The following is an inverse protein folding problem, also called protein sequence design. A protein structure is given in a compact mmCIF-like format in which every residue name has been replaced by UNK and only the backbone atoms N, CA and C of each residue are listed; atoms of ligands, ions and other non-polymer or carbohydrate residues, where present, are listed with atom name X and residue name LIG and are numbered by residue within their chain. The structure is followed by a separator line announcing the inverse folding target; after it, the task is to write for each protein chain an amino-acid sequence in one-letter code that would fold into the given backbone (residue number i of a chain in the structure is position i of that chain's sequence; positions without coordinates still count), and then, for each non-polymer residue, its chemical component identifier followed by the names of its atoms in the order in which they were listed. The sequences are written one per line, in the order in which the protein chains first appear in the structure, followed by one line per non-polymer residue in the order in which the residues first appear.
data_IF_277222074138
#
_entry.id   IF_277222074138
#
_cell.length_a   1.000
_cell.length_b   1.000
_cell.length_c   1.000
_cell.angle_alpha   90.00
_cell.angle_beta   90.00
_cell.angle_gamma   90.00
#
_symmetry.space_group_name_H-M   'P 1'
#
loop_
_entity.id
_entity.type
_entity.pdbx_description
1 polymer ?
#
# COMPACT_ATOMS: atom_id res chain seq x y z
N UNK A 1 -29.72 -4.25 -7.55
CA UNK A 1 -28.93 -3.45 -6.71
C UNK A 1 -27.43 -2.57 -7.25
N UNK A 2 -27.92 -1.41 -7.33
CA UNK A 2 -26.30 -0.78 -8.11
C UNK A 2 -25.53 -1.49 -7.57
N UNK A 3 -24.08 -1.24 -8.19
CA UNK A 3 -23.05 -2.03 -7.70
C UNK A 3 -22.53 -1.00 -6.34
N UNK A 4 -21.71 -1.18 -5.24
CA UNK A 4 -21.37 -0.03 -4.37
C UNK A 4 -20.08 0.08 -4.58
N UNK A 5 -19.49 1.23 -4.87
CA UNK A 5 -18.17 2.17 -5.13
C UNK A 5 -17.37 2.01 -4.21
N UNK A 6 -16.28 1.27 -3.87
CA UNK A 6 -15.23 2.19 -3.26
C UNK A 6 -14.30 2.52 -3.65
N UNK A 7 -14.24 3.99 -3.24
CA UNK A 7 -12.99 4.96 -3.89
C UNK A 7 -11.63 4.79 -2.77
N UNK A 8 -10.44 4.53 -3.30
CA UNK A 8 -9.73 3.83 -2.71
C UNK A 8 -8.37 5.22 -2.84
N UNK A 9 -7.13 5.37 -2.09
CA UNK A 9 -6.33 6.73 -2.22
C UNK A 9 -4.96 5.49 -1.84
N UNK A 10 -4.22 4.79 -2.91
CA UNK A 10 -3.32 4.18 -3.11
C UNK A 10 -1.83 4.99 -3.05
N UNK A 11 -1.35 4.14 -2.10
CA UNK A 11 0.05 4.84 -1.73
C UNK A 11 1.34 3.84 -1.89
N UNK A 12 2.34 4.15 -2.22
CA UNK A 12 3.54 3.25 -2.76
C UNK A 12 4.61 3.78 -1.83
N UNK A 13 5.42 3.04 -0.84
CA UNK A 13 6.55 3.94 -0.06
C UNK A 13 7.44 3.80 -1.19
N UNK A 14 8.52 4.65 0.46
CA UNK A 14 9.99 4.71 -0.42
C UNK A 14 10.36 3.23 -0.49
N UNK A 15 10.31 2.40 0.45
CA UNK A 15 10.90 1.15 0.94
C UNK A 15 10.42 0.10 -0.38
N UNK A 16 9.32 0.36 -0.92
CA UNK A 16 9.06 -0.33 -2.26
C UNK A 16 9.38 -0.19 -3.89
N UNK A 17 9.63 1.29 -3.36
CA UNK A 17 10.26 1.80 -4.66
C UNK A 17 11.93 1.73 -4.69
N UNK A 18 12.32 1.65 -4.08
CA UNK A 18 13.98 0.92 -3.92
C UNK A 18 13.94 -0.53 -3.94
N UNK A 19 12.94 -1.15 -3.88
CA UNK A 19 13.14 -2.74 -4.09
C UNK A 19 12.74 -2.86 -5.55
N UNK A 20 11.92 -2.24 -5.64
CA UNK A 20 11.77 -2.09 -7.71
C UNK A 20 13.45 -1.16 -8.39
N UNK A 21 13.90 -0.83 -7.43
CA UNK A 21 14.90 0.04 -8.07
C UNK A 21 16.10 -1.00 -8.32
N UNK A 22 16.09 -1.85 -7.44
CA UNK A 22 17.00 -3.22 -7.39
C UNK A 22 16.92 -4.27 -8.35
N UNK A 23 15.54 -4.52 -8.28
CA UNK A 23 15.03 -5.37 -8.98
C UNK A 23 14.85 -5.13 -10.81
N UNK A 24 14.71 -3.94 -11.32
CA UNK A 24 14.57 -3.48 -12.42
C UNK A 24 15.48 -2.56 -12.77
N UNK A 25 16.38 -2.92 -14.02
CA UNK A 25 17.31 -2.33 -14.92
C UNK A 25 16.99 -0.70 -15.13
N UNK A 26 15.65 -0.88 -15.98
CA UNK A 26 15.26 -0.29 -16.51
C UNK A 26 13.63 0.43 -16.18
N UNK A 27 13.38 1.44 -15.87
CA UNK A 27 11.76 2.20 -15.72
C UNK A 27 11.28 1.39 -14.42
N UNK A 28 12.36 1.08 -13.19
CA UNK A 28 12.00 1.09 -11.96
C UNK A 28 10.19 1.51 -11.29
N UNK A 29 9.94 2.44 -11.84
CA UNK A 29 8.75 3.44 -11.52
C UNK A 29 7.46 3.14 -12.29
N UNK A 30 7.89 2.84 -13.90
CA UNK A 30 6.93 2.04 -14.48
C UNK A 30 6.27 0.77 -13.88
N UNK A 31 7.52 0.00 -13.75
CA UNK A 31 7.30 -1.51 -13.31
C UNK A 31 6.27 -1.18 -11.82
N UNK A 32 6.63 -0.76 -10.77
CA UNK A 32 6.19 -0.13 -9.89
C UNK A 32 4.46 0.45 -10.12
N UNK A 33 4.69 1.11 -10.64
CA UNK A 33 2.84 1.31 -11.07
C UNK A 33 1.85 0.17 -11.70
N UNK A 34 3.05 -0.44 -12.88
CA UNK A 34 2.00 -1.49 -13.30
C UNK A 34 1.66 -2.67 -12.19
N UNK A 35 2.60 -3.03 -11.37
CA UNK A 35 2.70 -4.24 -10.17
C UNK A 35 0.96 -3.63 -9.66
N UNK A 36 1.01 -2.09 -8.95
CA UNK A 36 0.11 -2.07 -7.79
C UNK A 36 -1.55 -2.24 -8.85
N UNK A 37 -0.99 -1.11 -10.22
CA UNK A 37 -2.61 -1.52 -10.79
C UNK A 37 -3.12 -2.75 -11.38
N UNK A 38 -2.27 -3.70 -11.53
CA UNK A 38 -2.29 -5.46 -11.65
C UNK A 38 -3.15 -5.92 -10.25
N UNK A 39 -2.40 -5.70 -9.32
CA UNK A 39 -2.51 -5.70 -7.60
C UNK A 39 -4.15 -5.62 -7.76
N UNK A 40 -4.30 -4.00 -7.60
CA UNK A 40 -5.66 -3.66 -7.52
C UNK A 40 -6.95 -4.08 -8.41
N UNK A 41 -6.86 -4.28 -9.43
CA UNK A 41 -7.61 -4.46 -10.53
C UNK A 41 -7.51 -6.74 -10.69
N UNK A 42 -7.01 -7.24 -10.13
CA UNK A 42 -6.45 -8.59 -9.52
C UNK A 42 -8.47 -8.81 -8.19
N UNK A 43 -7.46 -7.74 -7.16
CA UNK A 43 -9.08 -7.57 -6.35
C UNK A 43 -10.18 -7.25 -6.70
N UNK A 44 -10.14 -6.26 -7.41
CA UNK A 44 -11.45 -6.11 -8.09
C UNK A 44 -12.06 -6.61 -9.08
N UNK A 45 -11.32 -7.85 -9.67
CA UNK A 45 -11.93 -8.53 -10.01
C UNK A 45 -12.68 -10.11 -9.16
N UNK A 46 -12.01 -9.98 -7.68
CA UNK A 46 -12.27 -11.23 -6.51
C UNK A 46 -13.68 -10.89 -6.13
N UNK A 47 -13.93 -8.79 -6.22
CA UNK A 47 -14.97 -8.94 -5.51
C UNK A 47 -16.70 -8.82 -6.83
N UNK A 48 -15.88 -8.83 -7.79
CA UNK A 48 -16.80 -8.73 -9.17
C UNK A 48 -17.31 -10.47 -9.31
N UNK A 49 -17.11 -11.34 -8.28
CA UNK A 49 -17.60 -12.88 -8.32
C UNK A 49 -19.05 -12.98 -7.74
N UNK A 50 -19.46 -13.81 -9.03
CA UNK A 50 -21.04 -13.91 -8.07
C UNK A 50 -21.54 -14.31 -7.06
N UNK A 51 -20.35 -14.85 -5.96
CA UNK A 51 -20.86 -15.28 -4.85
C UNK A 51 -20.51 -14.19 -3.86
N UNK A 52 -20.25 -12.96 -4.04
CA UNK A 52 -20.03 -11.77 -3.38
C UNK A 52 -21.28 -10.72 -3.60
N UNK A 53 -21.74 -9.94 -2.48
CA UNK A 53 -22.83 -9.35 -3.01
C UNK A 53 -23.09 -8.52 -1.77
N UNK A 54 -23.12 -7.37 -1.80
CA UNK A 54 -23.32 -6.72 -3.39
C UNK A 54 -21.66 -6.47 -3.92
N UNK A 55 -21.97 -6.84 -5.04
CA UNK A 55 -20.89 -5.94 -5.68
C UNK A 55 -20.58 -5.05 -5.66
N UNK A 56 -18.94 -4.86 -5.44
CA UNK A 56 -18.03 -3.82 -5.36
C UNK A 56 -16.95 -3.17 -6.24
N UNK A 57 -17.56 -1.97 -6.83
CA UNK A 57 -16.88 -1.71 -8.18
C UNK A 57 -15.30 -0.60 -6.95
N UNK A 58 -13.94 -0.96 -7.28
CA UNK A 58 -13.00 -0.36 -7.08
C UNK A 58 -12.18 0.64 -7.77
N UNK A 59 -12.55 1.91 -7.13
CA UNK A 59 -11.79 2.87 -8.01
C UNK A 59 -10.36 3.81 -7.33
N UNK A 60 -9.73 3.63 -7.94
CA UNK A 60 -8.50 4.51 -7.68
C UNK A 60 -8.62 5.71 -7.60
N UNK A 61 -9.21 6.88 -6.71
CA UNK A 61 -9.07 8.37 -6.73
C UNK A 61 -8.30 8.94 -6.22
N UNK A 62 -7.24 8.27 -5.79
CA UNK A 62 -6.34 9.11 -5.62
C UNK A 62 -4.82 7.89 -5.62
N UNK A 63 -3.21 8.55 -6.25
CA UNK A 63 -2.45 7.36 -6.49
C UNK A 63 -0.96 8.50 -6.23
N UNK A 64 -0.29 7.66 -4.77
CA UNK A 64 1.14 8.65 -4.73
C UNK A 64 1.90 7.56 -4.76
N UNK A 65 2.89 8.08 -5.24
CA UNK A 65 4.60 7.03 -5.40
C UNK A 65 5.73 7.89 -4.44
N UNK A 66 5.94 7.26 -3.59
CA UNK A 66 6.69 8.44 -2.63
C UNK A 66 8.64 7.55 -2.84
N UNK A 67 8.99 8.47 -3.59
CA UNK A 67 10.72 8.39 -4.11
C UNK A 67 11.40 8.40 -2.84
N UNK A 68 10.72 9.58 -2.07
CA UNK A 68 11.50 9.51 -0.61
C UNK A 68 10.19 9.88 0.20
N UNK A 69 9.98 9.06 1.68
CA UNK A 69 9.47 8.93 2.57
C UNK A 69 9.18 10.36 3.15
N UNK A 70 7.56 10.75 3.03
CA UNK A 70 6.91 11.85 3.95
C UNK A 70 7.41 11.71 5.33
N UNK A 71 7.59 13.10 5.85
CA UNK A 71 7.87 13.59 7.58
C UNK A 71 7.33 13.28 8.21
N UNK A 72 7.45 12.45 9.20
CA UNK A 72 6.78 11.38 10.38
C UNK A 72 5.87 10.41 10.11
N UNK A 73 6.65 9.67 8.62
CA UNK A 73 6.64 8.42 8.32
C UNK A 73 7.62 7.78 8.05
N UNK A 74 8.61 7.87 9.06
CA UNK A 74 10.15 8.10 8.95
C UNK A 74 10.08 6.13 9.05
N UNK A 75 10.54 5.69 8.17
CA UNK A 75 10.81 3.92 8.44
C UNK A 75 11.79 3.48 9.99
N UNK A 76 12.04 4.11 11.04
CA UNK A 76 12.63 4.07 12.09
C UNK A 76 11.24 2.91 12.92
N UNK A 77 10.25 3.17 12.93
CA UNK A 77 9.54 2.37 12.97
C UNK A 77 9.36 0.94 12.81
N UNK A 78 10.32 0.21 11.72
CA UNK A 78 11.08 -0.93 11.75
C UNK A 78 11.53 -1.63 12.59
N UNK A 79 12.01 -1.06 13.50
CA UNK A 79 12.87 -1.75 14.39
C UNK A 79 11.83 -2.62 15.21
N UNK A 80 11.76 -3.51 15.12
CA UNK A 80 11.10 -4.96 15.75
C UNK A 80 9.93 -5.08 15.17
N UNK A 81 9.34 -4.95 13.48
CA UNK A 81 8.04 -5.02 13.17
C UNK A 81 6.66 -4.70 13.68
N UNK A 82 6.93 -3.34 14.28
CA UNK A 82 5.68 -3.10 14.29
C UNK A 82 4.60 -2.17 13.23
N UNK A 83 4.15 -3.45 12.86
CA UNK A 83 3.13 -2.98 11.99
C UNK A 83 2.15 -2.35 12.15
N UNK A 84 1.81 -2.15 13.41
CA UNK A 84 0.58 -0.91 14.02
C UNK A 84 1.18 0.18 13.94
N UNK A 85 2.44 0.60 14.25
CA UNK A 85 3.01 1.72 14.40
C UNK A 85 2.95 2.26 12.95
N UNK A 86 3.53 1.82 12.11
CA UNK A 86 3.42 2.21 10.37
C UNK A 86 2.27 2.33 10.57
N UNK A 87 0.64 1.49 10.67
CA UNK A 87 -0.58 1.48 9.97
C UNK A 87 -0.81 3.22 10.87
N UNK A 88 -0.92 3.18 12.11
CA UNK A 88 -1.15 4.25 13.10
C UNK A 88 -0.25 6.07 12.53
N UNK A 89 0.70 5.87 12.25
CA UNK A 89 1.39 7.04 11.20
C UNK A 89 0.61 7.25 10.50
N UNK A 90 0.55 6.09 8.92
CA UNK A 90 -0.18 6.27 7.85
C UNK A 90 -1.86 6.35 8.03
N UNK A 91 -2.35 6.17 9.10
CA UNK A 91 -3.88 6.28 9.23
C UNK A 91 -4.10 7.84 9.40
N UNK A 92 -2.82 8.62 10.41
CA UNK A 92 -2.32 10.15 10.36
C UNK A 92 -2.43 10.71 9.19
N UNK A 93 -1.40 10.23 8.53
CA UNK A 93 -1.05 11.16 7.39
C UNK A 93 -1.82 11.00 6.23
N UNK A 94 -2.19 10.36 5.86
CA UNK A 94 -3.14 9.96 4.70
C UNK A 94 -4.87 10.79 5.40
N UNK A 95 -5.10 11.04 6.29
CA UNK A 95 -6.12 11.60 7.19
C UNK A 95 -6.56 13.32 6.59
N UNK A 96 -4.67 13.72 6.72
CA UNK A 96 -4.30 14.82 6.61
C UNK A 96 -4.65 15.56 4.95
N UNK A 97 -4.42 14.50 4.09
CA UNK A 97 -4.32 14.52 2.76
C UNK A 97 -5.73 14.56 2.38
N UNK A 98 -6.72 13.49 2.84
CA UNK A 98 -7.98 13.34 2.56
C UNK A 98 -8.97 14.61 2.64
N UNK A 99 -9.89 15.02 1.76
CA UNK A 99 -11.06 16.17 2.23
C UNK A 99 -11.60 15.86 3.21
N UNK A 100 -11.71 14.37 3.87
CA UNK A 100 -12.49 14.07 5.24
C UNK A 100 -13.75 14.10 4.79
N UNK A 101 -14.63 14.70 5.27
CA UNK A 101 -16.44 14.56 5.43
C UNK A 101 -16.92 15.23 4.38
N UNK A 102 -16.21 15.58 3.22
CA UNK A 102 -16.95 16.42 2.07
C UNK A 102 -16.70 15.24 1.40
N UNK A 103 -17.56 14.75 1.49
CA UNK A 103 -18.04 13.46 0.24
C UNK A 103 -18.56 13.77 -0.58
N UNK A 104 -18.48 15.21 -1.48
CA UNK A 104 -18.58 15.34 -2.86
C UNK A 104 -17.51 15.95 -3.27
N UNK A 105 -16.15 16.12 -2.56
CA UNK A 105 -14.84 16.56 -3.08
C UNK A 105 -14.46 15.25 -4.05
N UNK A 106 -14.21 15.13 -5.56
CA UNK A 106 -13.53 14.18 -5.86
C UNK A 106 -12.98 13.50 -5.98
N UNK A 107 -11.65 13.94 -4.93
CA UNK A 107 -10.49 13.75 -4.27
C UNK A 107 -10.53 13.07 -2.88
N UNK A 108 -11.99 12.67 -2.75
CA UNK A 108 -12.20 11.89 -1.54
C UNK A 108 -12.46 10.77 -2.11
N UNK A 109 -11.54 9.74 -0.53
CA UNK A 109 -11.40 7.95 -0.88
C UNK A 109 -12.22 7.46 0.56
N UNK A 110 -12.94 7.03 0.44
CA UNK A 110 -13.25 5.77 1.62
C UNK A 110 -11.90 4.81 2.05
N UNK A 111 -11.19 4.52 1.55
CA UNK A 111 -10.16 3.75 2.09
C UNK A 111 -8.71 4.11 1.23
N UNK A 112 -8.14 4.44 2.40
CA UNK A 112 -6.43 4.52 2.11
C UNK A 112 -5.34 3.11 1.90
N UNK A 113 -4.60 2.71 1.08
CA UNK A 113 -4.28 1.76 1.30
C UNK A 113 -2.90 2.04 0.92
N UNK A 114 -1.93 1.41 1.58
CA UNK A 114 -0.47 1.88 1.78
C UNK A 114 0.06 0.39 1.58
N UNK A 115 1.22 0.54 0.18
CA UNK A 115 2.07 -0.50 -0.40
C UNK A 115 3.50 -0.62 0.36
N UNK A 116 4.14 -1.40 1.07
CA UNK A 116 5.12 -0.80 1.72
C UNK A 116 6.63 -2.09 1.23
N UNK A 117 7.61 -2.07 1.29
CA UNK A 117 8.92 -2.86 0.59
C UNK A 117 8.97 -3.06 1.83
N UNK A 118 9.06 -2.53 3.24
CA UNK A 118 8.94 -2.85 5.04
C UNK A 118 8.83 -4.56 4.93
N UNK A 119 10.25 -5.28 4.95
CA UNK A 119 10.15 -6.63 5.20
C UNK A 119 9.30 -6.87 6.51
N UNK A 120 8.24 -7.78 6.62
CA UNK A 120 7.94 -8.32 7.55
C UNK A 120 8.95 -9.22 8.38
N UNK A 121 8.77 -9.65 9.48
CA UNK A 121 10.28 -9.92 10.39
C UNK A 121 10.73 -11.19 9.41
N UNK A 122 10.31 -12.04 8.58
CA UNK A 122 11.06 -13.72 7.87
C UNK A 122 11.64 -13.33 6.92
N UNK A 123 11.87 -12.50 6.72
CA UNK A 123 13.33 -11.73 6.09
C UNK A 123 14.29 -10.86 6.82
N UNK A 124 14.27 -10.17 7.76
CA UNK A 124 15.17 -9.93 8.49
C UNK A 124 16.59 -10.34 8.31
N UNK A 125 17.60 -9.99 7.88
CA UNK A 125 19.08 -10.77 8.23
C UNK A 125 19.13 -11.04 9.64
N UNK A 126 18.45 -10.53 10.71
CA UNK A 126 18.22 -11.08 12.03
C UNK A 126 17.37 -12.31 12.37
N UNK A 127 16.09 -12.69 11.67
CA UNK A 127 15.64 -13.57 11.61
C UNK A 127 16.51 -14.91 11.23
N UNK A 128 17.56 -14.63 10.13
CA UNK A 128 17.83 -16.01 9.20
C UNK A 128 19.07 -16.07 10.50
N UNK A 129 19.42 -15.41 11.38
CA UNK A 129 20.79 -15.14 11.96
C UNK A 129 20.17 -15.93 13.12
N UNK A 130 19.11 -15.34 14.02
CA UNK A 130 17.97 -16.73 14.83
C UNK A 130 17.70 -18.39 14.50
N UNK A 131 17.38 -18.46 13.58
CA UNK A 131 17.14 -19.94 12.98
C UNK A 131 17.93 -20.28 11.60
N UNK A 132 19.39 -19.72 11.62
CA UNK A 132 20.05 -20.77 11.41
C UNK A 132 20.90 -21.71 11.86
N UNK A 133 20.52 -22.39 12.59
CA UNK A 133 21.32 -23.53 13.31
C UNK A 133 21.98 -24.16 12.33
N UNK A 134 24.15 -24.41 12.83
CA UNK A 134 24.67 -25.27 11.98
C UNK A 134 23.61 -26.60 12.73
N UNK A 135 24.23 -27.11 11.36
CA UNK A 135 23.76 -28.81 11.61
C UNK A 135 25.47 -29.53 10.95
#
# INVERSE_FOLDING_TARGET
MDPVTLEIGLFLDSKLYEHFQREFIDDPEQHLVDFSLALINNVHVLYQQSSMTPNLDIVIVRFELWKKQPTGLDTLAHRNGQAQTLLNLFCRHQATLNPGTDLTDPEHWDHGILLTGALGSRHSPYWKRQHSSPN
#
